data_IF_348880211633
#
_entry.id   IF_348880211633
#
_cell.length_a   1.000
_cell.length_b   1.000
_cell.length_c   1.000
_cell.angle_alpha   90.00
_cell.angle_beta   90.00
_cell.angle_gamma   90.00
#
_symmetry.space_group_name_H-M   'P 1'
#
loop_
_entity.id
_entity.type
_entity.pdbx_description
1 polymer ?
#
# COMPACT_ATOMS: atom_id res chain seq x y z
N UNK A 1 15.22 -1.36 -5.41
CA UNK A 1 15.06 -1.64 -5.06
C UNK A 1 13.48 -0.89 -4.80
N UNK A 2 12.59 -1.24 -5.53
CA UNK A 2 11.54 -0.31 -5.16
C UNK A 2 10.77 -0.77 -3.91
N UNK A 3 10.48 0.48 -2.80
CA UNK A 3 10.03 0.46 -1.49
C UNK A 3 8.67 -0.17 -1.49
N UNK A 4 8.27 -1.34 -0.66
CA UNK A 4 7.20 -1.44 -0.97
C UNK A 4 6.18 -1.06 -0.55
N UNK A 5 4.99 -0.61 -0.76
CA UNK A 5 3.96 -0.36 -1.00
C UNK A 5 3.07 0.01 0.50
N UNK A 6 3.06 -1.05 1.45
CA UNK A 6 2.84 -0.87 3.11
C UNK A 6 3.80 0.12 3.72
N UNK A 7 5.35 -0.09 3.41
CA UNK A 7 6.08 0.40 3.95
C UNK A 7 6.23 2.36 3.54
N UNK A 8 5.93 2.50 1.94
CA UNK A 8 5.95 3.68 1.47
C UNK A 8 4.32 4.40 2.56
N UNK A 9 3.08 3.71 2.50
CA UNK A 9 2.28 4.30 3.11
C UNK A 9 2.50 4.48 4.70
N UNK A 10 3.04 3.88 5.39
CA UNK A 10 3.24 3.81 7.13
C UNK A 10 4.41 5.11 7.20
N UNK A 11 5.17 5.04 6.37
CA UNK A 11 6.50 6.34 6.22
C UNK A 11 5.74 7.83 5.84
N UNK A 12 4.74 7.84 5.28
CA UNK A 12 4.15 9.06 4.80
C UNK A 12 2.77 9.30 5.90
N UNK A 13 2.47 7.98 6.66
CA UNK A 13 1.58 8.35 7.85
C UNK A 13 0.07 8.49 7.17
N UNK A 14 -0.08 7.52 6.06
CA UNK A 14 -0.96 7.56 5.59
C UNK A 14 -2.04 6.38 6.36
N UNK A 15 -0.94 5.46 6.47
CA UNK A 15 -1.44 4.02 7.18
C UNK A 15 -0.37 4.02 8.65
N UNK A 16 -1.65 3.82 10.16
CA UNK A 16 -0.60 3.23 11.19
C UNK A 16 -0.13 1.50 10.94
N UNK A 17 0.52 1.57 11.78
CA UNK A 17 1.62 0.22 11.47
C UNK A 17 0.43 -1.01 12.21
N UNK A 18 -0.58 -0.55 12.79
CA UNK A 18 -1.69 -1.51 13.55
C UNK A 18 -2.84 -1.98 11.76
N UNK A 19 -2.83 -0.52 10.77
CA UNK A 19 -3.67 -0.78 9.75
C UNK A 19 -3.08 -1.63 8.74
N UNK A 20 -1.63 -1.05 8.76
CA UNK A 20 -1.02 -2.16 7.91
C UNK A 20 -1.13 -3.45 8.14
N UNK A 21 -0.69 -4.23 9.48
CA UNK A 21 -1.18 -5.67 9.91
C UNK A 21 -2.58 -5.90 9.70
N UNK A 22 -3.39 -5.48 9.70
CA UNK A 22 -4.54 -5.45 9.44
C UNK A 22 -5.03 -5.95 8.01
N UNK A 23 -4.34 -5.20 6.53
CA UNK A 23 -4.09 -5.49 5.76
C UNK A 23 -3.41 -6.77 5.14
N UNK A 24 -1.93 -7.24 5.70
CA UNK A 24 -1.68 -8.26 5.37
C UNK A 24 -2.36 -9.07 6.15
N UNK A 25 -3.14 -9.22 7.16
CA UNK A 25 -3.52 -10.59 7.88
C UNK A 25 -5.33 -10.60 6.52
N UNK A 26 -5.72 -9.78 5.89
CA UNK A 26 -6.32 -10.24 5.25
C UNK A 26 -6.17 -11.16 4.21
N UNK A 27 -4.81 -9.97 3.73
CA UNK A 27 -4.02 -10.38 2.41
C UNK A 27 -3.49 -11.98 2.79
N UNK A 28 -3.37 -12.45 3.67
CA UNK A 28 -2.56 -13.59 4.35
C UNK A 28 -3.57 -14.83 4.00
N UNK A 29 -5.13 -14.79 4.20
CA UNK A 29 -6.14 -15.34 4.06
C UNK A 29 -6.88 -15.01 2.43
N UNK A 30 -6.15 -13.87 1.78
CA UNK A 30 -6.98 -14.03 0.75
C UNK A 30 -5.75 -13.43 -0.16
N UNK A 31 -4.55 -14.40 -0.74
CA UNK A 31 -3.39 -14.10 -1.33
C UNK A 31 -3.27 -13.43 -3.01
N UNK A 32 -4.51 -13.97 -3.09
CA UNK A 32 -4.53 -13.25 -5.06
C UNK A 32 -5.28 -11.67 -4.98
N UNK A 33 -5.21 -10.98 -3.59
CA UNK A 33 -5.47 -9.87 -3.59
C UNK A 33 -4.50 -8.81 -3.02
N UNK A 34 -4.28 -7.50 -3.81
CA UNK A 34 -3.51 -7.06 -3.65
C UNK A 34 -3.54 -5.98 -2.51
N UNK A 35 -2.42 -6.08 -1.81
CA UNK A 35 -2.29 -5.21 -0.41
C UNK A 35 -3.54 -3.46 -0.65
N UNK A 36 -2.68 -2.98 -1.62
CA UNK A 36 -2.93 -1.50 -1.90
C UNK A 36 -4.87 -1.76 -2.02
N UNK A 37 -5.08 -2.91 -2.86
CA UNK A 37 -6.80 -2.80 -2.74
C UNK A 37 -7.65 -3.64 -1.78
N UNK A 38 -6.82 -3.96 -1.12
CA UNK A 38 -7.20 -4.30 0.26
C UNK A 38 -7.60 -3.23 1.46
N UNK A 39 -6.34 -2.29 1.08
CA UNK A 39 -6.42 -1.06 2.20
C UNK A 39 -7.58 0.42 1.79
N UNK A 40 -7.56 0.10 0.27
CA UNK A 40 -9.03 0.76 -0.46
C UNK A 40 -9.96 0.29 0.30
N UNK A 41 -10.24 -0.84 0.15
CA UNK A 41 -11.49 -1.08 1.06
C UNK A 41 -12.17 -1.33 1.97
N UNK A 42 -10.85 -1.62 2.74
CA UNK A 42 -11.12 -1.06 4.86
C UNK A 42 -11.02 0.36 4.49
N UNK A 43 -10.99 0.89 4.05
CA UNK A 43 -11.10 2.51 3.62
C UNK A 43 -9.53 3.42 4.61
N UNK A 44 -8.74 2.90 4.66
CA UNK A 44 -7.32 3.47 5.22
C UNK A 44 -7.04 4.38 4.23
N UNK A 45 -6.67 4.09 2.93
CA UNK A 45 -6.27 5.03 2.01
C UNK A 45 -7.37 5.51 0.68
N UNK A 46 -7.46 6.18 -0.18
CA UNK A 46 -7.57 6.10 -1.03
C UNK A 46 -7.47 6.15 -2.63
N UNK A 47 -7.92 5.66 -3.54
CA UNK A 47 -7.02 5.34 -4.99
C UNK A 47 -6.17 6.34 -5.28
N UNK A 48 -6.40 7.25 -4.86
CA UNK A 48 -5.44 8.86 -5.15
C UNK A 48 -3.96 8.42 -3.99
N UNK A 49 -3.61 7.62 -3.40
CA UNK A 49 -2.69 7.20 -3.01
C UNK A 49 -2.17 5.98 -3.70
N UNK A 50 -3.06 5.53 -4.19
CA UNK A 50 -2.49 4.22 -5.04
C UNK A 50 -1.52 4.51 -5.91
N UNK A 51 -2.54 5.85 -6.79
CA UNK A 51 -2.06 6.18 -8.08
C UNK A 51 -0.67 7.43 -7.71
N UNK A 52 -0.53 7.96 -6.36
CA UNK A 52 0.92 8.26 -5.94
C UNK A 52 1.90 7.50 -5.58
N UNK A 53 1.64 6.40 -5.13
CA UNK A 53 2.51 5.40 -5.33
C UNK A 53 2.96 4.94 -6.22
N UNK A 54 2.19 4.47 -7.25
CA UNK A 54 2.46 4.23 -8.90
C UNK A 54 3.68 5.23 -9.72
N UNK A 55 3.32 6.40 -9.23
CA UNK A 55 3.96 7.08 -9.88
C UNK A 55 5.59 7.56 -9.45
N UNK A 56 5.38 7.59 -7.63
CA UNK A 56 6.72 7.19 -7.29
C UNK A 56 7.89 6.18 -7.61
N UNK A 57 7.17 4.83 -7.88
CA UNK A 57 7.77 3.94 -8.21
C UNK A 57 8.04 4.08 -9.70
N UNK A 58 7.35 4.49 -10.89
CA UNK A 58 7.79 4.84 -12.09
C UNK A 58 9.00 5.33 -12.29
N UNK A 59 8.86 6.64 -11.33
CA UNK A 59 10.31 7.56 -10.83
C UNK A 59 11.62 6.66 -10.90
N UNK A 60 11.26 5.87 -10.01
CA UNK A 60 12.55 5.55 -8.97
C UNK A 60 12.99 4.47 -10.34
N UNK A 61 12.47 3.40 -11.20
CA UNK A 61 12.74 2.62 -11.87
C UNK A 61 13.49 2.96 -12.95
N UNK A 62 13.56 4.35 -13.46
CA UNK A 62 14.38 5.03 -14.65
C UNK A 62 15.51 6.02 -13.88
N UNK A 63 16.09 5.33 -13.01
CA UNK A 63 17.49 5.42 -12.98
C UNK A 63 18.10 4.84 -12.82
#
# INVERSE_FOLDING_TARGET
MTERIGDYFVRLELLSFEQAEQVLAVQQEQPNRRFGEIAVELGFIGEEDIESYKRYCAEKDGS
#
